data_IF_955929716372
#
_entry.id   IF_955929716372
#
_cell.length_a   1.000
_cell.length_b   1.000
_cell.length_c   1.000
_cell.angle_alpha   90.00
_cell.angle_beta   90.00
_cell.angle_gamma   90.00
#
_symmetry.space_group_name_H-M   'P 1'
#
loop_
_entity.id
_entity.type
_entity.pdbx_description
1 polymer ?
#
# COMPACT_ATOMS: atom_id res chain seq x y z
N UNK A 1 -19.73 5.23 -3.83
CA UNK A 1 -19.85 4.77 -5.19
C UNK A 1 -18.38 4.09 -4.96
N UNK A 2 -18.51 2.70 -4.80
CA UNK A 2 -17.13 2.05 -4.55
C UNK A 2 -17.05 0.47 -5.42
N UNK A 3 -17.40 0.81 -6.99
CA UNK A 3 -17.89 -0.64 -7.55
C UNK A 3 -16.46 -1.35 -7.99
N UNK A 4 -16.41 -2.43 -7.89
CA UNK A 4 -15.16 -3.32 -8.44
C UNK A 4 -15.12 -3.17 -10.47
N UNK A 5 -14.22 -2.77 -10.95
CA UNK A 5 -13.65 -2.79 -12.20
C UNK A 5 -13.15 -4.20 -12.85
N UNK A 6 -14.16 -4.75 -13.53
CA UNK A 6 -13.10 -5.70 -14.18
C UNK A 6 -12.78 -5.19 -15.74
N UNK A 7 -11.79 -5.80 -15.76
CA UNK A 7 -11.26 -5.47 -17.96
C UNK A 7 -11.91 -6.67 -18.26
N UNK A 8 -13.00 -6.52 -19.58
CA UNK A 8 -13.98 -7.32 -20.20
C UNK A 8 -12.86 -7.86 -21.42
N UNK A 9 -11.89 -9.47 -21.37
CA UNK A 9 -11.17 -9.61 -22.05
C UNK A 9 -12.22 -11.24 -22.83
N UNK A 10 -12.93 -11.31 -21.80
CA UNK A 10 -13.65 -12.75 -21.81
C UNK A 10 -15.24 -12.64 -21.59
N UNK A 11 -16.08 -12.79 -22.75
CA UNK A 11 -17.22 -12.76 -22.54
C UNK A 11 -18.05 -14.18 -21.76
N UNK A 12 -17.41 -14.73 -21.67
CA UNK A 12 -17.65 -15.91 -21.07
C UNK A 12 -17.90 -16.38 -19.61
N UNK A 13 -16.76 -15.10 -18.62
CA UNK A 13 -16.98 -14.96 -17.42
C UNK A 13 -17.98 -14.19 -16.71
N UNK A 14 -19.19 -13.45 -17.30
CA UNK A 14 -19.66 -12.63 -16.97
C UNK A 14 -21.42 -13.15 -15.91
N UNK A 15 -21.47 -14.19 -16.25
CA UNK A 15 -22.41 -14.75 -15.91
C UNK A 15 -22.68 -15.49 -14.22
N UNK A 16 -21.08 -16.18 -14.15
CA UNK A 16 -20.52 -16.66 -12.59
C UNK A 16 -20.33 -15.05 -11.79
N UNK A 17 -19.64 -14.27 -12.18
CA UNK A 17 -19.36 -12.82 -11.52
C UNK A 17 -21.21 -12.32 -10.92
N UNK A 18 -21.64 -11.90 -12.07
CA UNK A 18 -23.47 -11.43 -11.51
C UNK A 18 -23.54 -12.58 -10.27
N UNK A 19 -23.89 -14.37 -10.85
CA UNK A 19 -24.15 -15.24 -9.83
C UNK A 19 -23.90 -14.36 -8.42
N UNK A 20 -22.07 -14.75 -7.97
CA UNK A 20 -21.85 -14.31 -7.17
C UNK A 20 -21.97 -12.78 -6.78
N UNK A 21 -22.21 -11.61 -7.42
CA UNK A 21 -22.73 -10.37 -7.16
C UNK A 21 -23.44 -10.48 -6.31
N UNK A 22 -24.95 -11.19 -7.40
CA UNK A 22 -26.10 -11.37 -6.57
C UNK A 22 -26.45 -12.01 -5.24
N UNK A 23 -25.44 -13.28 -4.85
CA UNK A 23 -25.63 -13.81 -3.72
C UNK A 23 -24.99 -13.07 -3.23
N UNK A 24 -23.86 -12.25 -3.06
CA UNK A 24 -23.65 -11.17 -2.31
C UNK A 24 -24.10 -9.66 -1.57
N UNK A 25 -24.92 -9.58 -2.86
CA UNK A 25 -26.33 -8.53 -2.25
C UNK A 25 -27.09 -9.00 -1.49
N UNK A 26 -27.71 -10.69 -1.87
CA UNK A 26 -28.21 -10.95 -0.62
C UNK A 26 -27.98 -11.26 0.50
N UNK A 27 -26.22 -11.39 1.00
CA UNK A 27 -25.67 -11.79 2.33
C UNK A 27 -25.69 -10.32 3.69
N UNK A 28 -25.27 -10.82 4.36
CA UNK A 28 -24.90 -9.68 5.55
C UNK A 28 -23.68 -8.86 5.19
N UNK A 29 -23.74 -7.63 4.64
CA UNK A 29 -23.36 -6.98 4.40
C UNK A 29 -22.69 -5.72 5.15
N UNK A 30 -21.24 -5.89 5.77
CA UNK A 30 -20.20 -4.60 6.63
C UNK A 30 -20.51 -3.41 5.96
N UNK A 31 -21.42 -2.34 5.41
CA UNK A 31 -21.50 -1.13 5.15
C UNK A 31 -20.56 -0.63 5.77
N UNK A 32 -20.27 0.88 4.95
CA UNK A 32 -19.67 2.16 5.51
C UNK A 32 -18.10 1.44 6.00
N UNK A 33 -17.79 0.55 5.67
CA UNK A 33 -16.06 -0.15 6.61
C UNK A 33 -15.06 0.98 6.48
N UNK A 34 -14.73 1.35 8.37
CA UNK A 34 -13.66 2.51 8.39
C UNK A 34 -12.41 1.39 9.31
N UNK A 35 -11.68 1.68 8.80
CA UNK A 35 -10.22 1.21 9.64
C UNK A 35 -9.68 2.61 10.49
N UNK A 36 -10.09 1.91 12.12
CA UNK A 36 -8.96 3.21 12.60
C UNK A 36 -8.13 3.05 13.44
N UNK A 37 -6.94 3.60 13.48
CA UNK A 37 -5.45 3.14 14.25
C UNK A 37 -5.64 3.95 14.87
N UNK A 38 -5.73 3.49 16.38
CA UNK A 38 -5.56 4.69 17.67
C UNK A 38 -3.74 4.44 17.80
N UNK A 39 -2.84 5.32 17.42
CA UNK A 39 -1.20 4.95 17.27
C UNK A 39 -1.00 5.42 18.49
N UNK A 40 -0.24 4.51 19.12
CA UNK A 40 1.35 5.06 20.47
C UNK A 40 1.70 6.23 19.95
N UNK A 41 2.69 7.47 20.88
CA UNK A 41 3.19 8.53 20.95
C UNK A 41 3.79 8.57 19.55
N UNK A 42 3.67 9.10 19.01
CA UNK A 42 4.69 9.11 17.95
C UNK A 42 4.63 8.90 16.53
N UNK A 43 3.62 7.51 16.61
CA UNK A 43 3.65 6.90 15.31
C UNK A 43 2.50 7.04 14.49
N UNK A 44 2.85 7.26 13.10
CA UNK A 44 1.93 8.02 12.02
C UNK A 44 1.83 6.91 11.17
N UNK A 45 0.28 6.25 10.88
CA UNK A 45 0.14 6.11 9.73
C UNK A 45 0.27 7.16 8.25
N UNK A 46 0.98 6.95 7.36
CA UNK A 46 1.26 7.41 5.97
C UNK A 46 1.13 7.25 5.00
N UNK A 47 0.75 6.05 5.01
CA UNK A 47 -0.13 5.35 3.79
C UNK A 47 -1.20 3.90 4.06
N UNK A 48 -2.24 3.82 3.29
CA UNK A 48 -3.18 2.68 3.55
C UNK A 48 -3.33 2.13 1.89
N UNK A 49 -2.18 1.62 1.28
CA UNK A 49 -2.94 1.24 0.01
C UNK A 49 -3.40 2.57 -1.11
N UNK A 50 -3.20 3.75 -0.95
CA UNK A 50 -3.82 4.90 -1.44
C UNK A 50 -5.28 5.21 -1.18
N UNK A 51 -5.93 4.45 -0.37
CA UNK A 51 -6.59 5.29 0.63
C UNK A 51 -6.87 6.32 1.05
N UNK A 52 -7.36 7.49 1.51
CA UNK A 52 -7.32 8.67 1.50
C UNK A 52 -7.08 8.76 3.50
N UNK A 53 -6.08 9.14 4.11
CA UNK A 53 -6.56 8.76 5.45
C UNK A 53 -6.92 10.60 6.57
N UNK A 54 -7.82 9.97 6.74
CA UNK A 54 -8.34 11.30 7.43
C UNK A 54 -7.62 11.14 9.29
N UNK A 55 -7.03 12.15 10.13
CA UNK A 55 -6.34 12.26 10.95
C UNK A 55 -7.55 13.20 11.90
N UNK A 56 -7.56 12.90 13.16
CA UNK A 56 -8.36 13.35 13.77
C UNK A 56 -8.47 13.00 15.10
N UNK A 57 -8.52 14.13 16.17
CA UNK A 57 -8.49 13.55 17.83
C UNK A 57 -7.50 12.20 18.14
N UNK A 58 -6.05 11.99 17.48
CA UNK A 58 -4.97 11.27 17.67
C UNK A 58 -5.50 9.99 16.88
N UNK A 59 -6.83 9.88 16.41
CA UNK A 59 -6.94 8.56 15.09
C UNK A 59 -6.64 9.05 13.73
N UNK A 60 -5.98 7.88 13.41
CA UNK A 60 -5.94 7.87 12.01
C UNK A 60 -7.51 6.69 11.21
N UNK A 61 -7.64 7.69 10.11
CA UNK A 61 -8.74 6.56 9.67
C UNK A 61 -9.26 6.57 7.87
N UNK A 62 -9.10 5.27 7.25
CA UNK A 62 -9.48 4.93 6.05
C UNK A 62 -10.41 4.08 5.97
N UNK A 63 -11.23 4.56 4.76
CA UNK A 63 -12.34 3.86 4.36
C UNK A 63 -12.41 2.71 3.03
N UNK A 64 -12.17 1.92 2.87
CA UNK A 64 -12.32 0.65 1.91
C UNK A 64 -13.60 -0.19 1.35
N UNK A 65 -14.66 0.79 1.58
CA UNK A 65 -15.49 0.76 1.06
C UNK A 65 -16.29 -0.79 1.83
N UNK A 66 -17.73 -1.26 1.20
CA UNK A 66 -18.30 -2.19 2.27
C UNK A 66 -17.49 -3.90 2.00
N UNK A 67 -18.12 -4.76 2.53
CA UNK A 67 -17.55 -5.79 2.54
C UNK A 67 -19.08 -7.01 2.48
N UNK A 68 -18.95 -7.53 1.39
CA UNK A 68 -19.88 -8.83 1.18
C UNK A 68 -19.43 -9.99 2.74
N UNK A 69 -20.57 -10.92 2.64
CA UNK A 69 -20.33 -11.98 3.46
C UNK A 69 -19.46 -12.79 3.00
N UNK A 70 -18.40 -13.30 3.36
CA UNK A 70 -17.22 -14.26 2.98
C UNK A 70 -16.13 -13.37 2.61
N UNK A 71 -16.16 -12.09 2.05
CA UNK A 71 -15.05 -11.30 1.48
C UNK A 71 -14.34 -11.09 2.48
N UNK A 72 -12.57 -11.43 2.14
CA UNK A 72 -11.60 -10.93 2.58
C UNK A 72 -10.78 -9.58 2.19
N UNK A 73 -10.52 -8.67 2.31
CA UNK A 73 -10.06 -7.41 1.70
C UNK A 73 -8.62 -7.62 2.62
N UNK A 74 -7.16 -7.24 1.90
CA UNK A 74 -6.14 -7.29 2.28
C UNK A 74 -5.78 -5.91 2.24
N UNK A 75 -5.20 -5.21 3.41
CA UNK A 75 -4.56 -3.59 2.78
C UNK A 75 -3.80 -3.46 3.65
N UNK A 76 -2.93 -3.40 2.72
CA UNK A 76 -1.17 -2.67 2.75
C UNK A 76 -1.33 -1.14 4.05
N UNK A 77 -0.50 -1.51 4.97
CA UNK A 77 -0.80 -0.08 5.50
C UNK A 77 1.00 0.42 5.75
N UNK A 78 1.42 2.03 6.00
CA UNK A 78 2.94 1.70 6.36
C UNK A 78 2.99 2.86 7.58
N UNK A 79 3.19 2.66 8.23
CA UNK A 79 3.72 3.31 9.74
C UNK A 79 5.07 4.07 9.49
N UNK A 80 4.94 5.47 10.04
CA UNK A 80 6.35 5.82 10.19
C UNK A 80 6.33 5.75 11.76
N UNK A 81 7.41 5.21 12.67
CA UNK A 81 7.47 4.88 13.55
C UNK A 81 8.55 5.33 14.67
N UNK A 82 8.63 6.17 15.43
CA UNK A 82 9.85 6.77 15.76
C UNK A 82 11.18 6.09 16.27
N UNK A 83 12.78 6.06 16.15
CA UNK A 83 13.43 5.38 15.52
C UNK A 83 14.72 6.10 16.78
N UNK A 84 15.12 7.16 17.04
CA UNK A 84 15.94 7.82 17.61
C UNK A 84 16.88 6.79 18.16
N UNK A 85 16.58 6.28 19.16
CA UNK A 85 16.50 5.55 20.06
C UNK A 85 16.21 3.76 20.43
N UNK A 86 16.83 2.70 20.33
CA UNK A 86 16.57 1.64 20.73
C UNK A 86 16.00 1.07 22.06
N UNK A 87 14.78 0.61 21.41
CA UNK A 87 13.37 0.82 22.39
C UNK A 87 12.55 -0.38 21.71
N UNK A 88 11.99 -1.36 22.88
CA UNK A 88 10.55 -1.62 21.83
C UNK A 88 9.25 -0.47 21.89
N UNK A 89 8.42 -0.74 20.97
CA UNK A 89 7.67 0.11 20.54
C UNK A 89 6.37 -0.45 20.34
N UNK A 90 5.31 0.04 21.24
CA UNK A 90 3.92 -0.10 21.04
C UNK A 90 3.44 0.75 19.55
N UNK A 91 2.61 -0.03 18.72
CA UNK A 91 2.52 0.69 17.64
C UNK A 91 0.96 1.38 17.99
N UNK A 92 0.37 0.51 18.63
CA UNK A 92 -1.18 1.30 19.30
C UNK A 92 -2.30 -0.12 18.67
N UNK A 93 -3.57 0.50 18.31
CA UNK A 93 -4.41 -0.64 18.68
C UNK A 93 -5.35 0.04 17.21
N UNK A 94 -6.11 -1.28 16.42
CA UNK A 94 -6.81 -1.15 15.53
C UNK A 94 -8.08 -1.86 15.59
N UNK A 95 -9.38 -1.10 15.09
CA UNK A 95 -10.73 -1.09 15.12
C UNK A 95 -11.21 -0.83 13.50
N UNK A 96 -12.32 -1.86 13.55
CA UNK A 96 -13.14 -1.74 12.55
C UNK A 96 -14.49 -1.70 13.00
N UNK A 97 -14.56 -0.35 11.99
CA UNK A 97 -16.63 0.25 12.53
C UNK A 97 -17.47 0.00 11.34
N UNK A 98 -18.25 -0.30 11.21
CA UNK A 98 -19.12 -0.51 10.40
C UNK A 98 -20.40 -0.59 10.46
N UNK A 99 -21.60 -0.84 9.47
CA UNK A 99 -22.88 -0.96 9.97
C UNK A 99 -23.76 -2.23 9.30
N UNK A 100 -24.22 -2.79 9.89
CA UNK A 100 -24.75 -4.04 9.93
C UNK A 100 -26.16 -4.26 10.69
N UNK A 101 -26.77 -4.75 9.73
CA UNK A 101 -28.59 -4.32 9.74
C UNK A 101 -28.86 -3.17 10.37
N UNK A 102 -28.50 -2.05 9.63
CA UNK A 102 -28.47 -0.76 10.39
C UNK A 102 -28.31 -0.39 11.54
N UNK A 103 -27.42 -1.28 12.06
CA UNK A 103 -26.85 -1.02 13.50
C UNK A 103 -25.18 -0.99 13.23
N UNK A 104 -24.78 0.44 13.59
CA UNK A 104 -23.43 0.75 14.16
C UNK A 104 -22.64 0.25 14.76
N UNK A 105 -21.19 -0.91 14.43
CA UNK A 105 -20.55 -1.77 15.03
C UNK A 105 -19.33 -1.43 14.94
N UNK A 106 -18.15 -2.09 16.29
CA UNK A 106 -17.00 -1.78 16.16
C UNK A 106 -16.56 -3.30 16.99
N UNK A 107 -15.71 -3.30 16.43
CA UNK A 107 -14.72 -4.59 16.25
C UNK A 107 -13.54 -4.17 16.74
N UNK A 108 -12.47 -4.63 17.82
CA UNK A 108 -11.15 -4.97 17.30
C UNK A 108 -10.71 -5.53 16.48
N UNK A 109 -9.48 -5.57 15.52
CA UNK A 109 -9.15 -6.41 14.75
C UNK A 109 -8.05 -7.02 15.33
N UNK A 110 -6.96 -6.69 16.13
CA UNK A 110 -5.80 -6.88 16.86
C UNK A 110 -5.04 -5.88 17.34
N UNK A 111 -4.62 -6.11 18.29
CA UNK A 111 -3.58 -5.24 19.20
C UNK A 111 -2.10 -5.35 17.91
N UNK A 112 -2.08 -3.90 17.49
CA UNK A 112 -0.46 -4.28 16.62
C UNK A 112 0.61 -4.76 17.33
N UNK A 113 1.30 -5.43 16.84
CA UNK A 113 2.34 -6.18 17.18
C UNK A 113 3.96 -4.84 18.08
N UNK A 114 4.30 -4.86 18.89
CA UNK A 114 5.29 -3.99 19.01
C UNK A 114 6.74 -4.71 18.64
N UNK A 115 7.16 -3.40 18.30
CA UNK A 115 8.29 -3.22 16.80
C UNK A 115 9.63 -2.88 18.07
N UNK A 116 10.91 -3.69 17.72
CA UNK A 116 11.78 -3.22 18.20
C UNK A 116 12.94 -2.43 17.23
N UNK A 117 12.69 -1.08 17.71
CA UNK A 117 14.38 -0.50 17.52
C UNK A 117 15.40 -1.33 17.87
N UNK A 118 16.62 -1.51 16.70
CA UNK A 118 17.59 -1.98 17.48
C UNK A 118 19.22 -1.33 16.59
N UNK A 119 19.91 -1.56 17.41
CA UNK A 119 20.92 -0.63 17.13
C UNK A 119 21.69 -1.45 15.73
N UNK A 120 21.97 -2.70 15.62
CA UNK A 120 22.69 -3.53 14.91
C UNK A 120 22.09 -3.94 14.15
N UNK A 121 22.76 -4.36 12.74
CA UNK A 121 22.21 -4.56 11.77
C UNK A 121 22.05 -6.18 11.57
N UNK A 122 23.04 -6.83 12.26
CA UNK A 122 22.94 -8.32 12.57
C UNK A 122 21.49 -8.74 13.04
N UNK A 123 20.83 -8.10 14.45
CA UNK A 123 19.75 -8.16 15.18
C UNK A 123 18.95 -8.37 14.37
N UNK A 124 18.69 -7.01 13.30
CA UNK A 124 17.23 -6.71 12.44
C UNK A 124 17.54 -7.52 11.76
N UNK A 125 18.22 -8.26 11.32
CA UNK A 125 18.32 -8.83 9.95
C UNK A 125 17.84 -9.94 10.28
N UNK A 126 18.62 -10.83 11.85
CA UNK A 126 18.20 -12.22 12.13
C UNK A 126 16.65 -12.38 12.67
N UNK A 127 16.10 -11.21 13.18
CA UNK A 127 14.71 -11.18 13.86
C UNK A 127 13.72 -11.31 12.44
N UNK A 128 14.11 -10.94 11.35
CA UNK A 128 13.41 -10.53 9.84
C UNK A 128 12.68 -11.71 9.56
N UNK A 129 11.01 -11.82 9.72
CA UNK A 129 10.37 -12.85 8.71
C UNK A 129 10.55 -12.38 7.02
N UNK A 130 11.76 -13.63 6.52
CA UNK A 130 12.12 -13.19 5.10
C UNK A 130 11.03 -13.24 4.06
N UNK A 131 10.12 -14.51 4.58
CA UNK A 131 8.94 -14.46 3.46
C UNK A 131 7.93 -12.97 3.60
N UNK A 132 7.19 -12.87 4.90
CA UNK A 132 6.28 -11.60 5.11
C UNK A 132 7.29 -10.13 4.44
N UNK A 133 8.54 -10.37 4.45
CA UNK A 133 9.79 -9.07 4.48
C UNK A 133 9.39 -8.96 2.74
N UNK A 134 9.89 -10.05 1.65
CA UNK A 134 9.46 -10.67 0.72
C UNK A 134 8.20 -9.63 0.11
N UNK A 135 7.01 -10.56 0.55
CA UNK A 135 6.39 -10.31 -0.01
C UNK A 135 5.61 -8.62 0.75
N UNK A 136 6.31 -8.14 1.05
CA UNK A 136 5.56 -6.52 1.45
C UNK A 136 6.13 -5.66 0.62
N UNK A 137 7.39 -6.21 0.12
CA UNK A 137 8.49 -5.31 -1.13
C UNK A 137 7.85 -5.60 -1.85
N UNK A 138 7.04 -6.69 -2.70
CA UNK A 138 6.73 -7.05 -4.05
C UNK A 138 5.64 -6.56 -4.19
N UNK A 139 4.57 -6.68 -3.72
CA UNK A 139 2.88 -6.12 -3.39
C UNK A 139 2.97 -5.15 -2.79
N UNK A 140 3.39 -4.38 -2.14
CA UNK A 140 3.23 -3.23 -1.10
C UNK A 140 4.53 -1.95 -1.48
N UNK A 141 5.18 -2.27 -1.22
CA UNK A 141 6.33 -1.30 -1.16
C UNK A 141 6.95 -0.07 -2.52
N UNK A 142 6.81 -1.33 -3.52
CA UNK A 142 7.08 -1.16 -4.85
C UNK A 142 5.81 0.15 -5.41
N UNK A 143 4.17 -0.24 -5.07
CA UNK A 143 3.46 0.30 -5.59
C UNK A 143 4.02 1.96 -4.81
N UNK A 144 4.07 1.77 -3.92
CA UNK A 144 3.88 3.41 -2.66
C UNK A 144 5.12 3.65 -4.03
N UNK A 145 6.29 3.21 -3.70
CA UNK A 145 7.56 4.15 -4.93
C UNK A 145 6.93 4.66 -6.01
N UNK A 146 5.84 3.85 -6.42
CA UNK A 146 5.69 4.22 -7.98
C UNK A 146 4.64 5.83 -8.10
N UNK A 147 4.09 5.89 -6.88
CA UNK A 147 2.80 6.70 -5.90
C UNK A 147 3.62 7.65 -6.10
N UNK A 148 4.74 7.52 -5.24
CA UNK A 148 5.44 8.90 -4.77
C UNK A 148 6.32 9.39 -5.69
N UNK A 149 6.62 8.74 -6.72
CA UNK A 149 7.93 9.22 -8.35
C UNK A 149 6.73 10.09 -9.11
N UNK A 150 5.21 9.09 -9.12
CA UNK A 150 4.73 9.63 -10.09
C UNK A 150 4.07 10.81 -9.21
N UNK A 151 3.78 11.31 -8.05
CA UNK A 151 3.45 12.78 -7.11
C UNK A 151 4.49 13.80 -7.59
N UNK A 152 5.76 13.67 -7.58
CA UNK A 152 6.98 14.60 -7.87
C UNK A 152 6.57 15.04 -9.37
N UNK A 153 7.09 14.28 -9.90
CA UNK A 153 6.74 14.06 -11.75
C UNK A 153 5.60 14.68 -11.99
N UNK A 154 4.56 15.01 -11.39
CA UNK A 154 3.53 15.62 -11.19
C UNK A 154 3.76 17.50 -11.25
N UNK A 155 4.43 17.11 -10.25
CA UNK A 155 4.98 18.74 -9.39
C UNK A 155 5.96 19.23 -10.20
N UNK A 156 6.55 18.82 -11.06
CA UNK A 156 7.61 18.70 -12.10
C UNK A 156 8.90 18.85 -10.90
N UNK A 157 8.97 17.96 -10.23
CA UNK A 157 10.32 17.53 -9.27
C UNK A 157 11.17 16.56 -10.06
N UNK A 158 11.74 16.78 -10.88
CA UNK A 158 12.50 15.43 -11.42
C UNK A 158 13.88 15.11 -10.21
N UNK A 159 14.34 15.72 -9.91
CA UNK A 159 15.45 15.50 -8.97
C UNK A 159 14.91 15.38 -7.34
N UNK A 160 13.68 15.90 -7.12
CA UNK A 160 12.62 14.92 -5.93
C UNK A 160 12.27 13.72 -6.77
N UNK A 161 11.96 13.08 -7.62
CA UNK A 161 11.62 11.89 -8.13
C UNK A 161 12.26 10.84 -8.36
N UNK A 162 14.18 11.18 -8.53
CA UNK A 162 15.18 10.30 -8.96
C UNK A 162 15.52 10.26 -7.44
N UNK A 163 15.50 11.30 -6.32
CA UNK A 163 16.04 10.91 -4.99
C UNK A 163 15.19 9.93 -4.42
N UNK A 164 14.05 9.93 -4.55
CA UNK A 164 12.89 8.63 -3.80
C UNK A 164 13.47 7.63 -4.71
N UNK A 165 13.65 7.04 -5.81
CA UNK A 165 14.07 6.11 -6.57
C UNK A 165 15.39 5.37 -6.14
N UNK A 166 16.30 6.07 -6.06
CA UNK A 166 17.68 6.16 -5.27
C UNK A 166 17.39 5.77 -4.06
N UNK A 167 17.41 6.46 -2.87
CA UNK A 167 16.89 6.19 -1.96
C UNK A 167 16.11 4.72 -1.55
N UNK A 168 15.31 4.43 -2.55
CA UNK A 168 14.49 2.53 -2.30
C UNK A 168 15.07 2.03 -2.69
N UNK A 169 16.08 2.15 -3.42
CA UNK A 169 16.57 1.17 -4.00
C UNK A 169 17.66 0.69 -3.29
N UNK A 170 18.54 1.61 -2.62
CA UNK A 170 20.08 1.61 -1.90
C UNK A 170 19.20 1.08 -0.87
N UNK A 171 18.33 1.31 -0.43
CA UNK A 171 17.62 0.62 1.64
C UNK A 171 17.00 -0.81 1.02
N UNK A 172 16.43 -1.08 -0.10
CA UNK A 172 16.22 -2.57 -0.27
C UNK A 172 16.96 -3.15 -0.78
N UNK A 173 18.47 -2.25 -1.91
CA UNK A 173 19.56 -3.54 -2.15
C UNK A 173 20.22 -3.70 -0.52
N UNK A 174 19.94 -3.09 0.48
CA UNK A 174 21.11 -3.24 1.70
C UNK A 174 20.41 -4.54 2.38
N UNK A 175 19.36 -4.25 2.24
CA UNK A 175 17.95 -5.64 3.10
C UNK A 175 18.17 -6.73 2.19
N UNK A 176 18.36 -6.75 0.89
CA UNK A 176 18.14 -7.96 0.28
C UNK A 176 19.87 -8.83 -0.15
N UNK A 177 20.79 -7.81 0.60
CA UNK A 177 21.78 -8.55 0.17
C UNK A 177 21.92 -9.54 1.37
N UNK A 178 21.15 -9.10 2.65
CA UNK A 178 20.89 -10.14 3.91
C UNK A 178 20.09 -11.09 3.58
N UNK A 179 18.64 -10.70 2.53
CA UNK A 179 17.70 -11.60 2.76
C UNK A 179 17.66 -12.23 1.42
N UNK A 180 18.19 -12.21 0.36
CA UNK A 180 18.66 -12.84 -0.78
C UNK A 180 17.41 -13.82 -1.50
N UNK A 181 16.58 -12.17 -1.43
CA UNK A 181 15.35 -13.09 -2.25
C UNK A 181 15.45 -12.37 -4.02
N UNK A 182 15.50 -13.40 -4.72
CA UNK A 182 15.28 -13.52 -6.54
C UNK A 182 14.27 -12.27 -6.35
N UNK A 183 13.49 -12.92 -6.45
CA UNK A 183 11.87 -11.74 -6.65
C UNK A 183 12.06 -10.41 -5.95
N UNK A 184 12.85 -9.61 -4.90
CA UNK A 184 13.17 -8.70 -4.38
C UNK A 184 14.71 -8.07 -5.73
N UNK A 185 15.40 -8.51 -5.78
CA UNK A 185 16.22 -8.34 -6.83
C UNK A 185 15.57 -7.98 -8.46
N UNK A 186 14.78 -9.33 -9.54
CA UNK A 186 14.34 -8.79 -9.94
C UNK A 186 13.50 -7.63 -9.96
N UNK A 187 12.49 -7.06 -9.02
CA UNK A 187 11.50 -5.88 -8.78
C UNK A 187 13.07 -4.94 -8.84
N UNK A 188 14.06 -4.59 -8.09
CA UNK A 188 15.16 -3.72 -8.05
C UNK A 188 15.48 -2.99 -9.21
N UNK A 189 15.83 -4.39 -10.44
CA UNK A 189 16.28 -4.42 -12.07
C UNK A 189 15.15 -3.52 -12.71
N UNK A 190 13.86 -3.89 -12.20
CA UNK A 190 13.09 -2.81 -12.92
C UNK A 190 12.91 -1.48 -12.72
N UNK A 191 13.59 -0.88 -11.61
CA UNK A 191 13.57 0.44 -11.05
C UNK A 191 14.43 1.71 -12.45
N UNK A 192 15.49 0.67 -13.07
CA UNK A 192 15.89 1.55 -14.09
C UNK A 192 15.28 2.01 -15.08
N UNK A 193 14.29 1.56 -15.44
CA UNK A 193 13.37 1.64 -16.34
C UNK A 193 12.58 2.97 -16.13
N UNK A 194 12.21 2.52 -14.75
CA UNK A 194 11.54 4.23 -14.34
C UNK A 194 12.32 5.53 -14.45
N UNK A 195 13.48 5.29 -14.19
CA UNK A 195 14.51 6.42 -13.84
C UNK A 195 14.58 6.74 -15.18
N UNK A 196 14.60 5.98 -15.98
CA UNK A 196 14.68 6.29 -17.76
C UNK A 196 13.62 7.06 -18.65
N UNK A 197 12.35 6.66 -17.48
CA UNK A 197 10.95 7.48 -18.12
C UNK A 197 11.18 8.47 -17.17
N UNK A 198 11.69 8.81 -15.85
CA UNK A 198 12.23 9.96 -15.40
C UNK A 198 12.89 11.15 -16.22
N UNK A 199 14.12 10.75 -16.80
CA UNK A 199 14.68 11.29 -17.53
C UNK A 199 14.41 11.88 -18.77
N UNK A 200 13.28 11.01 -20.09
CA UNK A 200 12.63 11.34 -20.96
C UNK A 200 11.69 12.21 -20.29
N UNK A 201 10.35 12.26 -19.40
CA UNK A 201 9.68 13.32 -19.08
C UNK A 201 9.73 14.73 -18.89
N UNK A 202 11.26 14.76 -18.43
CA UNK A 202 11.97 15.86 -18.52
C UNK A 202 12.88 16.45 -19.18
N UNK A 203 12.69 15.78 -20.64
CA UNK A 203 13.87 16.35 -21.30
C UNK A 203 13.42 16.56 -23.16
N UNK A 204 13.57 17.38 -23.47
CA UNK A 204 13.41 17.40 -25.44
C UNK A 204 11.95 18.26 -25.17
N UNK A 205 11.64 18.02 -26.36
CA UNK A 205 9.78 18.84 -26.44
C UNK A 205 9.09 18.66 -26.26
N UNK A 206 7.54 19.11 -25.51
CA UNK A 206 5.80 18.40 -24.74
C UNK A 206 6.19 17.65 -23.68
N UNK A 207 7.81 18.37 -22.70
CA UNK A 207 7.63 18.16 -21.50
C UNK A 207 6.40 17.91 -20.65
N UNK A 208 6.09 18.81 -20.60
CA UNK A 208 4.36 18.51 -19.82
C UNK A 208 3.60 17.46 -20.20
N UNK A 209 3.52 17.10 -21.84
CA UNK A 209 2.44 16.22 -21.89
C UNK A 209 3.32 14.92 -21.45
N UNK A 210 4.57 14.47 -21.31
CA UNK A 210 5.25 13.22 -20.98
C UNK A 210 4.76 12.86 -19.88
N UNK A 211 5.07 14.05 -18.83
CA UNK A 211 5.08 14.22 -17.20
C UNK A 211 3.75 13.81 -16.97
N UNK A 212 2.86 14.21 -17.66
CA UNK A 212 1.28 13.88 -17.46
C UNK A 212 1.25 12.59 -17.61
N UNK A 213 1.49 11.90 -18.98
CA UNK A 213 1.19 10.58 -19.28
C UNK A 213 2.05 9.54 -18.24
N UNK A 214 3.42 9.55 -18.31
CA UNK A 214 4.01 9.33 -17.35
C UNK A 214 3.43 9.17 -15.79
N UNK A 215 2.99 10.11 -15.15
CA UNK A 215 2.38 10.62 -13.63
C UNK A 215 1.09 9.26 -14.07
N UNK A 216 0.59 9.87 -14.79
CA UNK A 216 -0.57 8.68 -14.66
C UNK A 216 -0.48 7.27 -15.42
N UNK A 217 0.68 7.00 -15.77
CA UNK A 217 0.77 5.49 -15.85
C UNK A 217 1.33 4.98 -14.75
N UNK A 218 2.46 5.55 -13.91
CA UNK A 218 2.84 5.47 -12.33
C UNK A 218 1.56 5.04 -11.55
N UNK A 219 0.96 6.06 -11.44
CA UNK A 219 -0.13 6.02 -10.33
C UNK A 219 -1.63 4.68 -10.50
N UNK A 220 -1.47 4.47 -11.99
CA UNK A 220 -2.66 3.54 -12.31
C UNK A 220 -1.73 2.15 -11.77
N UNK A 221 -0.46 2.39 -12.22
CA UNK A 221 0.26 0.50 -11.82
C UNK A 221 0.22 0.80 -10.54
N UNK A 222 0.54 1.68 -9.51
CA UNK A 222 0.63 1.27 -8.30
C UNK A 222 -1.07 1.22 -7.53
N UNK A 223 -1.56 1.56 -8.19
CA UNK A 223 -3.44 1.54 -7.89
C UNK A 223 -3.06 0.10 -8.26
N UNK A 224 -3.13 -0.26 -9.32
CA UNK A 224 -3.23 -2.00 -9.25
C UNK A 224 -2.68 -2.97 -8.17
N UNK A 225 -1.02 -3.09 -8.23
CA UNK A 225 -0.67 -3.30 -7.56
C UNK A 225 -1.11 -3.44 -6.29
N UNK A 226 -1.39 -2.10 -5.68
CA UNK A 226 -1.81 -2.05 -4.20
C UNK A 226 -3.38 -2.86 -3.74
N UNK A 227 -4.02 -3.22 -4.58
CA UNK A 227 -5.51 -3.59 -4.81
C UNK A 227 -6.03 -4.65 -5.14
N UNK A 228 -4.35 -6.54 -5.82
CA UNK A 228 -4.44 -7.40 -6.37
C UNK A 228 -5.08 -8.07 -5.30
N UNK A 229 -5.33 -7.68 -3.94
CA UNK A 229 -5.55 -8.60 -3.16
C UNK A 229 -6.91 -8.95 -2.20
N UNK A 230 -8.09 -8.94 -3.63
CA UNK A 230 -9.50 -9.43 -2.99
C UNK A 230 -9.54 -10.36 -3.66
N UNK A 231 -9.71 -11.96 -2.48
CA UNK A 231 -10.28 -12.96 -3.08
C UNK A 231 -11.72 -12.98 -2.10
N UNK A 232 -12.52 -13.94 -3.06
CA UNK A 232 -13.76 -14.39 -2.86
C UNK A 232 -13.72 -15.47 -2.49
#
# INVERSE_FOLDING_TARGET
GAGNFYSLHDQNSLDGIFAAEFDAARATIARGVAVQFRTAPGVQVIDAAGYPIEHADGISTFRPGDLAAGQTRRVFVTLRVPTHMPAERALGDVALNFISDGVQRSTPIAALPAVACVADEATFTAGLDKATWERSVVEGAYANIEKQVAAQVRAGDAAGARALLAGYRARTETLNSAVGSVAVADHLGRLGAIEAQIDDAFTGADQSKKQNVFSKSLNRSGWLHSRAGVSY
#
